data_IF_848217468303
#
_entry.id   IF_848217468303
#
_cell.length_a   1.000
_cell.length_b   1.000
_cell.length_c   1.000
_cell.angle_alpha   90.00
_cell.angle_beta   90.00
_cell.angle_gamma   90.00
#
_symmetry.space_group_name_H-M   'P 1'
#
loop_
_entity.id
_entity.type
_entity.pdbx_description
1 polymer ?
#
# COMPACT_ATOMS: atom_id res chain seq x y z
N UNK A 1 -37.01 5.91 8.81
CA UNK A 1 -35.93 5.28 7.89
C UNK A 1 -35.64 6.43 6.82
N UNK A 2 -34.41 6.16 6.32
CA UNK A 2 -32.93 6.47 4.99
C UNK A 2 -32.53 7.86 6.26
N UNK A 3 -31.77 7.67 6.92
CA UNK A 3 -30.21 7.66 6.85
C UNK A 3 -29.46 8.06 5.61
N UNK A 4 -29.42 9.13 5.16
CA UNK A 4 -28.64 9.12 3.74
C UNK A 4 -27.05 8.76 3.89
N UNK A 5 -26.83 7.91 4.37
CA UNK A 5 -24.83 7.68 4.26
C UNK A 5 -24.44 8.29 2.67
N UNK A 6 -24.06 9.13 2.55
CA UNK A 6 -23.15 9.64 1.48
C UNK A 6 -21.73 9.08 1.43
N UNK A 7 -21.65 7.98 1.29
CA UNK A 7 -20.23 7.46 0.96
C UNK A 7 -20.12 7.87 -0.52
N UNK A 8 -19.49 9.20 -0.21
CA UNK A 8 -18.35 9.69 -1.16
C UNK A 8 -17.62 9.36 -1.07
N UNK A 9 -17.75 7.97 -1.33
CA UNK A 9 -15.83 7.14 -1.03
C UNK A 9 -14.97 7.20 -2.39
N UNK A 10 -14.18 8.66 -2.11
CA UNK A 10 -13.33 9.26 -2.92
C UNK A 10 -12.54 7.48 -2.38
N UNK A 11 -11.65 6.89 -3.62
CA UNK A 11 -10.98 5.80 -3.51
C UNK A 11 -9.68 6.26 -2.77
N UNK A 12 -9.93 6.02 -1.44
CA UNK A 12 -8.60 6.07 -0.62
C UNK A 12 -7.29 5.16 -0.95
N UNK A 13 -6.21 5.80 -1.26
CA UNK A 13 -5.48 5.02 -1.37
C UNK A 13 -4.66 4.02 -0.67
N UNK A 14 -4.44 2.85 -0.73
CA UNK A 14 -3.58 1.92 0.15
C UNK A 14 -2.15 2.40 0.69
N UNK A 15 -1.75 4.23 0.30
CA UNK A 15 -0.65 4.57 0.45
C UNK A 15 -1.36 5.65 1.53
N UNK A 16 -2.28 6.12 1.66
CA UNK A 16 -2.85 7.35 2.79
C UNK A 16 -3.11 6.45 3.97
N UNK A 17 -3.32 5.24 3.78
CA UNK A 17 -3.96 4.51 5.61
C UNK A 17 -2.49 4.82 6.48
N UNK A 18 -3.10 4.26 7.39
CA UNK A 18 -2.28 4.40 8.84
C UNK A 18 -1.56 2.73 9.18
N UNK A 19 -0.33 2.55 9.36
CA UNK A 19 0.15 1.52 9.56
C UNK A 19 -0.25 0.66 10.54
N UNK A 20 -0.49 -0.63 9.75
CA UNK A 20 -1.39 -1.55 10.85
C UNK A 20 -0.87 -2.19 12.29
N UNK A 21 0.63 -1.85 12.52
CA UNK A 21 1.61 -2.25 13.15
C UNK A 21 1.27 -1.24 13.74
N UNK A 22 1.73 0.21 13.96
CA UNK A 22 2.21 1.12 14.52
C UNK A 22 1.65 2.14 14.56
N UNK A 23 0.27 2.57 13.40
CA UNK A 23 -0.61 3.48 13.89
C UNK A 23 0.77 4.81 12.78
N UNK A 24 1.54 4.72 12.12
CA UNK A 24 2.37 5.54 11.89
C UNK A 24 1.86 5.97 10.31
N UNK A 25 2.42 6.51 9.67
CA UNK A 25 2.31 7.25 7.84
C UNK A 25 2.98 6.30 6.94
N UNK A 26 2.12 5.96 6.54
CA UNK A 26 2.74 5.16 5.17
C UNK A 26 3.26 5.87 3.96
N UNK A 27 4.66 5.53 3.45
CA UNK A 27 4.82 6.39 2.12
C UNK A 27 4.73 5.18 1.20
N UNK A 28 4.59 5.98 0.19
CA UNK A 28 4.80 5.19 -1.54
C UNK A 28 6.34 5.29 -2.03
N UNK A 29 6.48 3.76 -2.22
CA UNK A 29 7.97 3.41 -2.26
C UNK A 29 8.18 2.46 -3.69
N UNK A 30 9.06 3.00 -4.15
CA UNK A 30 9.36 1.61 -5.24
C UNK A 30 10.65 0.86 -5.18
N UNK A 31 10.56 -0.20 -4.80
CA UNK A 31 12.16 -1.35 -4.77
C UNK A 31 11.73 -2.07 -6.13
N UNK A 32 13.01 -2.29 -6.41
CA UNK A 32 13.60 -3.55 -7.35
C UNK A 32 12.92 -4.99 -6.77
N UNK A 33 13.12 -5.93 -8.24
CA UNK A 33 12.23 -7.15 -7.37
C UNK A 33 13.54 -7.70 -6.59
N UNK A 34 14.76 -7.49 -6.84
CA UNK A 34 15.93 -8.58 -6.25
C UNK A 34 16.05 -8.03 -4.87
N UNK A 35 15.91 -6.52 -4.25
CA UNK A 35 15.86 -6.09 -3.21
C UNK A 35 14.72 -6.95 -2.04
N UNK A 36 14.16 -7.36 -2.63
CA UNK A 36 12.84 -8.00 -2.13
C UNK A 36 12.80 -9.69 -2.55
N UNK A 37 14.25 -9.92 -2.62
CA UNK A 37 13.99 -11.45 -2.66
C UNK A 37 13.33 -12.31 -3.99
N UNK A 38 12.58 -11.28 -5.07
CA UNK A 38 11.10 -11.66 -5.75
C UNK A 38 12.21 -11.71 -7.38
N UNK A 39 11.50 -12.91 -8.10
CA UNK A 39 12.29 -13.26 -9.46
C UNK A 39 11.20 -11.62 -10.77
N UNK A 40 11.23 -10.46 -10.16
CA UNK A 40 10.66 -9.34 -11.27
C UNK A 40 11.23 -8.60 -11.59
N UNK A 41 11.82 -8.43 -12.75
CA UNK A 41 13.09 -7.52 -13.19
C UNK A 41 12.37 -5.89 -13.48
N UNK A 42 11.15 -5.88 -12.64
CA UNK A 42 10.91 -4.41 -12.80
C UNK A 42 10.61 -3.88 -11.36
N UNK A 43 10.56 -2.60 -10.93
CA UNK A 43 10.37 -1.81 -9.79
C UNK A 43 8.77 -2.22 -9.06
N UNK A 44 8.83 -2.49 -7.97
CA UNK A 44 7.46 -2.93 -7.30
C UNK A 44 7.07 -1.66 -6.41
N UNK A 45 5.73 -1.31 -6.83
CA UNK A 45 5.22 -0.41 -5.69
C UNK A 45 4.98 -0.83 -4.42
N UNK A 46 5.38 -0.37 -3.41
CA UNK A 46 4.83 -0.68 -2.38
C UNK A 46 4.53 0.50 -0.76
N UNK A 47 4.25 0.00 -0.06
CA UNK A 47 3.58 0.98 1.22
C UNK A 47 5.10 1.15 2.02
N UNK A 48 5.39 1.65 2.44
CA UNK A 48 6.63 1.50 3.93
C UNK A 48 6.34 2.50 4.78
N UNK A 49 6.47 2.07 6.21
CA UNK A 49 6.02 3.10 7.25
C UNK A 49 7.33 3.32 7.26
N UNK A 50 7.26 5.05 7.48
CA UNK A 50 8.52 5.70 7.69
C UNK A 50 8.77 5.23 9.24
N UNK A 51 7.99 4.87 10.03
CA UNK A 51 8.07 4.74 11.56
C UNK A 51 8.77 3.79 11.67
N UNK A 52 8.19 2.75 11.33
CA UNK A 52 8.69 1.48 11.86
C UNK A 52 9.28 0.32 10.90
N UNK A 53 9.50 0.61 9.53
CA UNK A 53 10.22 0.39 8.65
C UNK A 53 8.95 -0.50 7.74
N UNK A 54 7.65 -1.61 8.28
CA UNK A 54 6.70 -2.25 7.62
C UNK A 54 6.41 -2.04 6.34
N UNK A 55 6.52 -3.09 5.63
CA UNK A 55 5.79 -3.09 3.95
C UNK A 55 4.64 -3.58 4.33
N UNK A 56 3.82 -2.54 3.28
CA UNK A 56 2.77 -3.38 2.31
C UNK A 56 2.41 -3.44 1.39
N UNK A 57 2.07 -4.92 0.49
CA UNK A 57 2.09 -4.41 -0.91
C UNK A 57 0.36 -4.45 -1.32
N UNK A 58 0.16 -2.96 -2.10
CA UNK A 58 -1.02 -2.77 -2.52
C UNK A 58 -1.77 -3.70 -3.24
N UNK A 59 -2.87 -3.96 -3.25
CA UNK A 59 -3.31 -5.02 -4.66
C UNK A 59 -3.44 -5.07 -5.56
N UNK A 60 -2.80 -3.73 -6.45
CA UNK A 60 -2.93 -3.07 -7.88
C UNK A 60 -1.18 -4.07 -7.98
N UNK A 61 -0.28 -3.96 -7.03
CA UNK A 61 1.12 -4.41 -7.23
C UNK A 61 0.61 -6.48 -7.44
N UNK A 62 -0.26 -6.61 -6.72
CA UNK A 62 -0.18 -8.31 -6.16
C UNK A 62 -0.69 -8.73 -7.25
N UNK A 63 -1.43 -7.79 -8.19
CA UNK A 63 -2.21 -8.14 -9.08
C UNK A 63 -1.04 -8.39 -10.20
N UNK A 64 -0.22 -6.86 -10.37
CA UNK A 64 0.92 -7.32 -11.57
C UNK A 64 1.37 -8.56 -11.27
N UNK A 65 1.77 -9.43 -10.45
CA UNK A 65 2.71 -10.35 -9.93
C UNK A 65 2.26 -11.85 -10.50
N UNK A 66 0.63 -12.31 -10.73
CA UNK A 66 0.08 -13.11 -11.11
C UNK A 66 -0.15 -13.73 -12.37
#
# INVERSE_FOLDING_TARGET
MSERSAAGGEAVSEFELSCATCGGTLSRTAVSGDTLGVAVEREVVLAECVDCGERYFPRETLDELT
#
